data_IF_526401606203
#
_entry.id   IF_526401606203
#
_cell.length_a   1.000
_cell.length_b   1.000
_cell.length_c   1.000
_cell.angle_alpha   90.00
_cell.angle_beta   90.00
_cell.angle_gamma   90.00
#
_symmetry.space_group_name_H-M   'P 1'
#
loop_
_entity.id
_entity.type
_entity.pdbx_description
1 polymer ?
#
# COMPACT_ATOMS: atom_id res chain seq x y z
N UNK A 1 31.81 -1.23 -10.49
CA UNK A 1 30.85 -2.08 -11.16
C UNK A 1 29.50 -1.19 -10.83
N UNK A 2 28.50 -0.54 -11.53
CA UNK A 2 27.26 -0.30 -10.71
C UNK A 2 26.37 -1.28 -11.24
N UNK A 3 25.48 -1.24 -10.15
CA UNK A 3 24.39 -2.13 -10.29
C UNK A 3 23.14 -1.68 -10.82
N UNK A 4 22.88 -2.58 -12.08
CA UNK A 4 21.62 -1.75 -12.42
C UNK A 4 20.27 -1.28 -11.44
N UNK A 5 20.36 -0.46 -11.05
CA UNK A 5 19.13 0.03 -10.59
C UNK A 5 17.78 -0.17 -11.23
N UNK A 6 17.22 -1.23 -10.44
CA UNK A 6 15.99 -1.77 -10.72
C UNK A 6 14.98 -0.52 -11.78
N UNK A 7 14.67 0.07 -12.90
CA UNK A 7 13.55 0.86 -12.87
C UNK A 7 11.91 0.35 -12.22
N UNK A 8 11.74 -0.18 -11.39
CA UNK A 8 10.64 -0.09 -10.98
C UNK A 8 9.60 1.56 -11.38
N UNK A 9 8.88 0.45 -12.59
CA UNK A 9 8.29 2.10 -13.52
C UNK A 9 6.92 2.10 -12.51
N UNK A 10 7.22 2.53 -10.83
CA UNK A 10 5.95 2.59 -10.02
C UNK A 10 5.24 3.47 -10.14
N UNK A 11 5.91 4.99 -10.91
CA UNK A 11 5.37 6.26 -11.01
C UNK A 11 5.47 6.48 -12.24
N UNK A 12 5.21 5.85 -13.36
CA UNK A 12 5.95 6.01 -15.04
C UNK A 12 4.16 6.71 -15.63
N UNK A 13 3.03 6.55 -14.76
CA UNK A 13 1.87 6.88 -15.15
C UNK A 13 1.48 8.07 -15.18
N UNK A 14 1.32 8.78 -13.82
CA UNK A 14 0.98 10.03 -13.27
C UNK A 14 1.13 11.51 -13.70
N UNK A 15 0.22 11.70 -15.12
CA UNK A 15 -0.27 12.64 -15.39
C UNK A 15 -1.91 13.16 -14.76
N UNK A 16 -1.87 12.85 -13.30
CA UNK A 16 -3.03 13.24 -12.86
C UNK A 16 -3.52 14.81 -12.38
N UNK A 17 -4.54 15.15 -12.90
CA UNK A 17 -4.69 16.58 -12.41
C UNK A 17 -5.86 16.83 -11.37
N UNK A 18 -5.25 16.45 -10.46
CA UNK A 18 -6.41 15.99 -9.56
C UNK A 18 -6.10 17.27 -8.06
N UNK A 19 -7.01 17.69 -7.29
CA UNK A 19 -6.29 18.06 -6.32
C UNK A 19 -5.60 17.21 -5.34
N UNK A 20 -4.53 18.14 -4.67
CA UNK A 20 -4.17 17.26 -4.01
C UNK A 20 -4.87 16.55 -2.37
N UNK A 21 -5.76 17.51 -2.15
CA UNK A 21 -6.61 16.80 -0.94
C UNK A 21 -7.46 15.82 -1.78
N UNK A 22 -8.01 15.88 -2.67
CA UNK A 22 -9.26 14.75 -3.50
C UNK A 22 -8.24 13.67 -3.63
N UNK A 23 -6.90 13.89 -4.31
CA UNK A 23 -5.85 12.54 -4.52
C UNK A 23 -5.62 11.69 -2.57
N UNK A 24 -5.20 12.51 -1.74
CA UNK A 24 -4.78 11.63 -0.44
C UNK A 24 -6.56 11.48 0.15
N UNK A 25 -7.68 12.04 -0.06
CA UNK A 25 -8.82 11.46 0.29
C UNK A 25 -9.43 10.38 -0.39
N UNK A 26 -9.05 10.25 -1.82
CA UNK A 26 -9.24 8.70 -2.76
C UNK A 26 -8.55 7.89 -2.74
N UNK A 27 -7.02 8.17 -2.42
CA UNK A 27 -5.70 6.89 -2.31
C UNK A 27 -6.28 6.53 -0.52
N UNK A 28 -6.72 7.24 0.54
CA UNK A 28 -7.02 6.85 1.38
C UNK A 28 -8.19 5.94 1.83
N UNK A 29 -9.00 6.34 1.06
CA UNK A 29 -10.34 5.35 1.15
C UNK A 29 -10.22 4.03 0.35
N UNK A 30 -9.84 4.34 -0.96
CA UNK A 30 -9.42 3.04 -1.61
C UNK A 30 -8.82 2.24 -0.86
N UNK A 31 -6.96 2.51 -0.42
CA UNK A 31 -6.72 1.78 0.75
C UNK A 31 -7.23 1.16 1.72
N UNK A 32 -8.55 2.28 2.51
CA UNK A 32 -9.66 1.78 3.77
C UNK A 32 -10.59 0.76 3.12
N UNK A 33 -11.38 0.49 1.80
CA UNK A 33 -11.74 -0.31 1.12
C UNK A 33 -10.92 -2.02 1.36
N UNK A 34 -9.88 -1.58 0.29
CA UNK A 34 -9.06 -2.69 0.19
C UNK A 34 -8.60 -3.23 1.57
N UNK A 35 -8.61 -2.77 2.69
CA UNK A 35 -8.08 -3.19 3.81
C UNK A 35 -9.43 -3.93 4.63
N UNK A 36 -10.57 -3.15 4.34
CA UNK A 36 -12.12 -3.78 4.71
C UNK A 36 -12.14 -5.22 4.30
N UNK A 37 -11.99 -5.25 2.50
CA UNK A 37 -11.87 -6.84 2.00
C UNK A 37 -10.86 -7.77 2.13
N UNK A 38 -9.82 -7.13 1.70
CA UNK A 38 -8.65 -7.83 1.72
C UNK A 38 -8.18 -8.56 3.08
N UNK A 39 -8.08 -7.63 3.89
CA UNK A 39 -7.76 -8.17 4.96
C UNK A 39 -8.38 -7.81 6.23
N UNK A 40 -7.88 -8.86 7.57
CA UNK A 40 -8.64 -9.27 8.50
C UNK A 40 -8.79 -7.81 9.74
N UNK A 41 -9.03 -8.36 10.71
CA UNK A 41 -8.78 -7.15 11.91
C UNK A 41 -7.69 -7.15 12.66
N UNK A 42 -6.65 -8.53 12.20
CA UNK A 42 -5.37 -8.69 12.38
C UNK A 42 -4.22 -8.25 11.59
N UNK A 43 -5.01 -7.84 10.45
CA UNK A 43 -4.03 -7.54 9.10
C UNK A 43 -3.62 -8.89 7.90
N UNK A 44 -4.01 -9.90 8.29
CA UNK A 44 -3.81 -10.71 7.69
C UNK A 44 -4.78 -10.89 6.25
N UNK A 45 -4.76 -11.58 5.38
CA UNK A 45 -5.22 -11.65 3.72
C UNK A 45 -6.08 -12.56 4.22
N UNK A 46 -7.62 -11.97 3.34
CA UNK A 46 -9.25 -12.84 4.27
C UNK A 46 -9.44 -13.57 2.94
N UNK A 47 -8.29 -14.32 1.55
CA UNK A 47 -8.38 -14.73 0.81
C UNK A 47 -8.63 -13.95 -0.41
N UNK A 48 -9.65 -12.78 -0.26
CA UNK A 48 -9.78 -11.85 -1.28
C UNK A 48 -8.45 -11.04 -1.56
N UNK A 49 -8.04 -11.74 -3.08
CA UNK A 49 -6.83 -10.80 -3.59
C UNK A 49 -7.45 -10.20 -4.77
N UNK A 50 -8.41 -9.71 -5.18
CA UNK A 50 -8.76 -9.17 -6.08
C UNK A 50 -10.07 -8.38 -6.74
N UNK A 51 -10.14 -7.17 -6.34
CA UNK A 51 -11.91 -6.41 -6.18
C UNK A 51 -12.00 -5.83 -7.35
N UNK A 52 -13.48 -6.19 -7.63
CA UNK A 52 -14.09 -5.19 -9.10
C UNK A 52 -14.08 -4.02 -8.99
N UNK A 53 -13.29 -3.17 -10.18
CA UNK A 53 -12.91 -2.69 -10.51
C UNK A 53 -14.09 -1.29 -10.22
N UNK A 54 -15.75 -1.64 -10.93
CA UNK A 54 -17.24 -1.31 -11.18
C UNK A 54 -17.53 -0.67 -9.99
N UNK A 55 -17.28 -2.12 -9.00
CA UNK A 55 -18.43 -1.80 -7.55
C UNK A 55 -17.25 -0.82 -6.45
N UNK A 56 -16.27 -1.22 -6.18
CA UNK A 56 -15.42 0.03 -5.75
C UNK A 56 -15.15 1.60 -6.06
N UNK A 57 -15.27 1.57 -7.73
CA UNK A 57 -15.50 2.69 -8.28
C UNK A 57 -16.89 3.47 -7.40
N UNK A 58 -17.72 3.13 -7.55
CA UNK A 58 -19.25 3.14 -7.38
C UNK A 58 -19.11 3.63 -5.91
N UNK A 59 -18.93 2.45 -4.59
CA UNK A 59 -18.17 2.76 -3.11
C UNK A 59 -17.37 3.99 -3.39
N UNK A 60 -16.65 4.33 -4.10
CA UNK A 60 -15.53 5.20 -4.08
C UNK A 60 -16.24 6.70 -3.97
N UNK A 61 -17.47 6.78 -5.37
CA UNK A 61 -18.05 7.45 -6.01
C UNK A 61 -19.00 8.14 -4.65
N UNK A 62 -19.66 7.31 -4.09
CA UNK A 62 -20.81 7.48 -2.49
C UNK A 62 -19.63 7.94 -1.42
N UNK A 63 -18.81 7.01 -1.12
CA UNK A 63 -18.01 7.80 0.21
C UNK A 63 -17.56 8.90 -0.15
N UNK A 64 -17.22 9.58 -0.62
CA UNK A 64 -16.35 11.16 -1.20
C UNK A 64 -17.44 11.57 -1.81
N UNK A 65 -18.60 11.37 -1.92
CA UNK A 65 -19.90 12.62 -1.71
C UNK A 65 -19.97 13.32 -3.21
N UNK A 66 -19.73 12.57 -4.09
CA UNK A 66 -20.05 12.39 -5.61
C UNK A 66 -21.47 12.32 -5.80
N UNK A 67 -22.34 13.01 -6.43
CA UNK A 67 -23.86 12.87 -7.24
C UNK A 67 -23.35 11.73 -8.00
N UNK A 68 -22.68 11.61 -8.81
CA UNK A 68 -22.71 10.28 -9.83
C UNK A 68 -21.05 10.10 -10.12
N UNK A 69 -21.31 8.75 -11.07
CA UNK A 69 -20.04 8.54 -11.47
C UNK A 69 -19.58 9.27 -12.60
N UNK A 70 -20.21 10.11 -13.48
CA UNK A 70 -19.96 11.17 -14.08
C UNK A 70 -19.33 12.22 -13.51
N UNK A 71 -19.40 12.52 -12.60
CA UNK A 71 -18.92 14.16 -11.97
C UNK A 71 -17.79 13.42 -11.41
N UNK A 72 -17.73 12.12 -10.81
CA UNK A 72 -16.35 11.39 -9.87
C UNK A 72 -15.61 11.43 -11.32
N UNK A 73 -16.00 10.66 -12.48
CA UNK A 73 -14.69 10.66 -13.17
C UNK A 73 -14.31 12.40 -13.80
N UNK A 74 -15.13 12.77 -13.95
CA UNK A 74 -14.70 14.51 -14.30
C UNK A 74 -13.98 15.10 -13.32
N UNK A 75 -14.15 14.57 -11.91
CA UNK A 75 -12.93 15.02 -10.92
C UNK A 75 -11.78 14.57 -11.23
N UNK A 76 -11.62 13.14 -11.56
CA UNK A 76 -10.79 12.28 -12.14
C UNK A 76 -9.93 12.52 -13.47
N UNK A 77 -10.46 13.61 -13.99
CA UNK A 77 -10.35 13.62 -15.37
C UNK A 77 -10.11 12.67 -16.35
N UNK A 78 -11.01 11.56 -15.89
CA UNK A 78 -10.65 10.46 -16.92
C UNK A 78 -11.57 9.27 -16.14
N UNK A 79 -11.51 8.03 -16.54
CA UNK A 79 -12.26 6.66 -15.72
C UNK A 79 -12.01 6.53 -14.56
N UNK A 80 -12.28 5.84 -13.46
CA UNK A 80 -11.63 5.30 -12.61
C UNK A 80 -10.83 3.99 -12.90
N UNK A 81 -10.90 3.45 -13.69
CA UNK A 81 -10.07 2.68 -14.49
C UNK A 81 -8.96 3.10 -14.62
N UNK A 82 -8.89 4.19 -15.46
CA UNK A 82 -7.81 4.95 -15.99
C UNK A 82 -7.01 5.59 -14.93
N UNK A 83 -7.59 5.89 -13.75
CA UNK A 83 -7.01 6.80 -12.78
C UNK A 83 -6.10 5.32 -11.93
N UNK A 84 -6.76 4.20 -11.86
CA UNK A 84 -5.98 3.12 -11.26
C UNK A 84 -4.73 2.78 -11.96
N UNK A 85 -4.79 2.79 -12.87
CA UNK A 85 -2.83 2.75 -13.84
C UNK A 85 -2.18 3.48 -13.37
N UNK A 86 -2.83 4.82 -12.73
CA UNK A 86 -1.51 6.00 -12.63
C UNK A 86 -0.96 5.71 -10.78
N UNK A 87 -1.46 4.85 -10.18
CA UNK A 87 -1.78 4.55 -8.98
C UNK A 87 -0.45 3.23 -8.99
N UNK A 88 0.45 3.47 -8.30
CA UNK A 88 2.30 3.03 -8.49
C UNK A 88 2.35 1.39 -7.92
N UNK A 89 1.40 1.16 -7.08
CA UNK A 89 0.91 -0.02 -6.30
C UNK A 89 -0.12 -0.84 -6.63
N UNK A 90 -1.25 -0.62 -7.73
CA UNK A 90 -2.47 -1.11 -8.32
C UNK A 90 -1.59 -2.10 -9.05
N UNK A 91 -2.53 -3.08 -9.23
CA UNK A 91 -2.30 -4.09 -10.69
C UNK A 91 -3.59 -4.07 -10.70
N UNK A 92 -3.97 -4.49 -12.30
CA UNK A 92 -5.26 -4.54 -12.69
C UNK A 92 -5.68 -6.07 -13.37
N UNK A 93 -6.56 -6.60 -13.77
CA UNK A 93 -6.52 -7.71 -14.32
C UNK A 93 -7.86 -7.74 -15.03
N UNK A 94 -8.51 -8.43 -16.16
CA UNK A 94 -9.58 -8.28 -16.79
C UNK A 94 -10.18 -9.91 -16.71
N UNK A 95 -10.76 -10.37 -15.73
CA UNK A 95 -11.65 -11.49 -15.83
C UNK A 95 -13.28 -11.53 -16.67
N UNK A 96 -13.36 -12.61 -17.31
CA UNK A 96 -14.34 -12.58 -17.75
C UNK A 96 -15.37 -10.84 -18.90
N UNK A 97 -14.52 -10.33 -19.10
CA UNK A 97 -14.57 -8.93 -19.34
C UNK A 97 -15.46 -8.22 -18.23
N UNK A 98 -14.62 -8.74 -17.01
CA UNK A 98 -14.85 -7.28 -15.74
C UNK A 98 -13.52 -6.88 -15.75
N UNK A 99 -13.31 -5.67 -15.32
CA UNK A 99 -12.00 -5.00 -14.41
C UNK A 99 -11.76 -5.65 -13.61
N UNK A 100 -10.85 -5.95 -12.68
CA UNK A 100 -10.41 -6.23 -11.34
C UNK A 100 -9.15 -5.74 -10.98
N UNK A 101 -9.00 -5.21 -9.58
CA UNK A 101 -7.52 -4.94 -9.25
C UNK A 101 -7.13 -5.05 -8.15
N UNK A 102 -5.43 -5.46 -7.56
CA UNK A 102 -5.14 -5.56 -6.39
C UNK A 102 -4.02 -4.40 -6.49
N UNK A 103 -4.48 -4.13 -4.84
CA UNK A 103 -3.30 -2.84 -4.27
C UNK A 103 -2.16 -4.25 -3.67
N UNK A 104 -1.14 -4.25 -4.53
CA UNK A 104 0.21 -4.81 -3.89
C UNK A 104 0.76 -4.64 -2.69
N UNK A 105 0.70 -5.37 -2.11
CA UNK A 105 0.98 -5.55 -0.08
C UNK A 105 2.36 -4.90 -0.30
N UNK A 106 2.34 -3.84 0.81
CA UNK A 106 4.28 -3.81 1.20
C UNK A 106 4.82 -4.79 1.02
N UNK A 107 5.90 -4.99 0.56
CA UNK A 107 6.84 -6.18 0.92
C UNK A 107 6.94 -6.63 2.14
N UNK A 108 7.28 -7.85 2.47
CA UNK A 108 7.33 -8.28 4.34
C UNK A 108 8.80 -7.54 4.93
N UNK A 109 8.53 -7.15 6.26
CA UNK A 109 9.94 -6.55 6.54
C UNK A 109 10.54 -7.28 6.62
N UNK A 110 11.11 -8.79 6.28
CA UNK A 110 12.28 -9.52 5.86
C UNK A 110 12.80 -8.84 4.85
N UNK A 111 12.32 -8.80 3.86
CA UNK A 111 12.70 -8.16 2.53
C UNK A 111 13.11 -6.43 2.38
N UNK A 112 12.59 -5.52 3.85
CA UNK A 112 12.96 -4.51 3.76
C UNK A 112 14.56 -3.88 3.71
N UNK A 113 14.64 -3.13 2.69
CA UNK A 113 15.60 -2.10 2.61
C UNK A 113 15.98 -0.85 2.78
N UNK A 114 16.36 -0.82 4.06
CA UNK A 114 16.79 0.57 4.36
C UNK A 114 17.02 1.77 3.33
N UNK A 115 16.77 2.33 2.75
CA UNK A 115 16.63 3.60 1.79
C UNK A 115 16.47 5.30 2.27
N UNK A 116 17.55 5.54 2.47
CA UNK A 116 17.79 7.33 2.38
C UNK A 116 17.96 7.70 0.90
N UNK A 117 16.97 8.75 0.67
CA UNK A 117 16.58 9.70 -0.67
C UNK A 117 16.91 11.38 -0.33
N UNK A 118 17.99 11.56 -0.84
CA UNK A 118 18.59 13.30 -0.44
C UNK A 118 18.56 13.85 -1.79
N UNK A 119 17.24 14.87 -1.67
CA UNK A 119 17.37 15.83 -2.38
C UNK A 119 17.79 17.25 -2.04
N UNK A 120 18.26 17.80 -3.01
CA UNK A 120 18.54 19.51 -2.68
C UNK A 120 17.76 20.44 -3.77
N UNK A 121 17.01 20.95 -2.92
CA UNK A 121 16.04 21.93 -3.07
C UNK A 121 16.57 23.42 -3.73
N UNK A 122 16.69 23.52 -4.91
CA UNK A 122 17.55 24.99 -5.60
C UNK A 122 16.53 25.92 -5.83
N UNK A 123 15.61 25.61 -6.06
CA UNK A 123 14.60 26.82 -6.97
C UNK A 123 12.82 25.99 -6.47
N UNK A 124 11.88 27.07 -6.88
CA UNK A 124 10.56 26.39 -6.34
C UNK A 124 9.93 25.67 -7.42
N UNK A 125 10.73 25.51 -8.33
CA UNK A 125 10.44 24.13 -9.26
C UNK A 125 10.73 22.68 -8.85
N UNK A 126 11.67 22.52 -8.36
CA UNK A 126 11.77 21.46 -7.16
C UNK A 126 10.98 20.82 -6.16
N UNK A 127 10.39 22.11 -5.85
CA UNK A 127 9.25 22.22 -4.87
C UNK A 127 7.72 20.91 -5.53
N UNK A 128 7.92 21.13 -6.93
CA UNK A 128 6.99 20.27 -7.55
C UNK A 128 7.58 19.20 -7.75
N UNK A 129 8.75 18.65 -7.50
CA UNK A 129 8.76 17.20 -7.68
C UNK A 129 7.75 16.06 -6.50
N UNK A 130 7.20 15.35 -7.54
CA UNK A 130 6.28 14.34 -7.12
C UNK A 130 6.82 13.34 -5.86
N UNK A 131 6.75 12.90 -4.49
CA UNK A 131 7.59 11.83 -3.65
C UNK A 131 6.47 11.48 -3.43
N UNK A 132 6.81 9.59 -3.63
CA UNK A 132 5.87 8.91 -3.28
C UNK A 132 6.75 8.55 -1.45
N UNK A 133 5.86 8.88 -0.58
CA UNK A 133 6.27 8.74 0.93
C UNK A 133 5.92 7.73 1.37
N UNK A 134 6.52 6.48 1.54
CA UNK A 134 6.12 5.27 2.48
C UNK A 134 5.29 5.34 3.74
N UNK A 135 4.72 4.30 4.27
CA UNK A 135 3.41 4.33 5.77
C UNK A 135 5.00 4.44 6.50
N UNK A 136 6.13 4.05 6.72
CA UNK A 136 7.52 4.18 7.59
C UNK A 136 8.31 4.77 7.11
N UNK A 137 8.21 5.50 6.32
CA UNK A 137 8.94 6.66 6.08
C UNK A 137 8.59 7.57 6.78
N UNK A 138 9.84 8.73 6.77
CA UNK A 138 9.94 10.36 7.57
C UNK A 138 11.03 10.94 6.95
N UNK A 139 10.31 11.95 7.05
CA UNK A 139 11.21 13.18 6.11
C UNK A 139 11.72 14.22 7.37
N UNK A 140 12.87 14.64 6.64
CA UNK A 140 13.80 15.42 7.21
C UNK A 140 14.13 16.63 6.75
N UNK A 141 14.25 18.08 6.80
CA UNK A 141 14.73 19.36 6.63
C UNK A 141 15.72 19.59 7.78
N UNK A 142 16.97 19.31 7.59
CA UNK A 142 18.13 19.65 8.61
C UNK A 142 18.45 21.16 8.56
N UNK A 143 18.13 21.63 7.69
CA UNK A 143 18.29 23.24 7.93
C UNK A 143 17.15 24.05 8.88
N UNK A 144 16.35 23.54 9.04
CA UNK A 144 15.10 23.50 9.61
C UNK A 144 14.47 23.10 11.52
N UNK A 145 15.53 21.85 11.35
CA UNK A 145 16.22 20.93 12.15
C UNK A 145 14.57 20.62 12.70
N UNK A 146 13.76 19.88 11.25
CA UNK A 146 12.22 19.58 11.21
C UNK A 146 11.94 18.77 10.53
N UNK A 147 11.43 17.63 11.15
CA UNK A 147 11.15 16.45 10.78
C UNK A 147 9.30 15.86 10.82
N UNK A 148 9.03 15.01 9.05
CA UNK A 148 7.30 14.69 9.40
C UNK A 148 7.57 13.22 9.66
N UNK A 149 7.30 12.91 10.99
CA UNK A 149 7.47 11.33 10.90
C UNK A 149 6.20 10.31 10.26
N UNK A 150 6.96 9.23 10.54
CA UNK A 150 6.04 8.17 10.07
C UNK A 150 4.43 8.25 10.91
N UNK A 151 3.76 8.15 9.95
CA UNK A 151 2.21 8.21 9.98
C UNK A 151 1.28 6.92 10.09
N UNK A 152 2.24 5.52 9.41
CA UNK A 152 1.02 4.53 8.79
C UNK A 152 0.50 4.86 8.14
N UNK A 153 0.40 5.97 7.10
CA UNK A 153 -0.19 6.04 5.76
C UNK A 153 0.94 6.27 4.29
N UNK A 154 0.13 5.74 3.48
CA UNK A 154 0.74 6.04 1.76
C UNK A 154 0.48 7.79 1.47
N UNK A 155 1.55 8.52 1.18
CA UNK A 155 1.30 9.91 0.69
C UNK A 155 1.85 10.05 -0.34
N UNK A 156 1.14 10.14 -1.53
CA UNK A 156 1.56 10.49 -2.93
C UNK A 156 1.54 11.85 -3.43
N UNK A 157 2.10 13.07 -2.89
CA UNK A 157 2.22 14.74 -3.19
C UNK A 157 3.69 15.35 -3.90
N UNK A 158 3.61 16.35 -3.71
CA UNK A 158 5.06 17.05 -3.86
C UNK A 158 5.83 17.67 -2.98
N UNK A 159 6.81 17.89 -2.91
CA UNK A 159 7.51 18.11 -2.04
C UNK A 159 6.63 19.49 -1.25
N UNK A 160 6.55 20.62 -2.05
CA UNK A 160 5.49 21.94 -1.69
C UNK A 160 4.35 21.06 -1.08
N UNK A 161 3.69 20.22 -1.48
CA UNK A 161 2.30 19.93 -0.41
C UNK A 161 2.66 19.25 0.83
N UNK A 162 3.61 18.62 1.09
CA UNK A 162 4.22 17.88 2.51
C UNK A 162 4.68 18.79 3.36
N UNK A 163 5.10 19.87 2.84
CA UNK A 163 5.52 21.00 3.79
C UNK A 163 4.30 21.91 3.89
N UNK A 164 3.54 22.42 2.61
CA UNK A 164 2.10 22.69 3.12
C UNK A 164 1.16 22.24 4.39
N UNK A 165 1.02 20.68 4.27
CA UNK A 165 0.41 19.61 5.06
C UNK A 165 0.85 19.63 6.36
N UNK A 166 2.24 20.14 6.32
CA UNK A 166 2.97 20.41 7.96
C UNK A 166 2.63 21.54 8.57
N UNK A 167 2.73 22.48 7.83
CA UNK A 167 2.10 23.69 8.03
C UNK A 167 1.04 23.65 8.47
N UNK A 168 -0.09 23.14 8.04
CA UNK A 168 -1.57 23.06 8.35
C UNK A 168 -2.04 22.21 9.67
N UNK A 169 -1.40 21.42 9.89
CA UNK A 169 -1.24 20.28 10.38
C UNK A 169 -0.38 21.18 12.11
N UNK A 170 0.20 21.89 12.17
CA UNK A 170 1.04 22.18 13.15
C UNK A 170 0.09 23.70 13.30
N UNK A 171 -0.78 24.79 12.53
CA UNK A 171 -1.73 25.82 12.69
C UNK A 171 -2.48 24.93 13.60
N UNK A 172 -3.17 23.92 12.82
CA UNK A 172 -4.61 23.53 13.63
C UNK A 172 -4.48 22.64 14.87
N UNK A 173 -2.96 22.11 15.07
CA UNK A 173 -2.56 21.29 16.44
C UNK A 173 -2.55 22.89 17.49
N UNK A 174 -1.86 24.00 17.08
CA UNK A 174 -2.47 25.00 17.93
C UNK A 174 -3.09 26.11 18.06
N UNK A 175 -4.43 25.75 16.86
CA UNK A 175 -5.73 26.64 17.38
C UNK A 175 -6.98 25.14 18.14
N UNK A 176 -6.11 23.78 18.32
CA UNK A 176 -6.81 23.01 18.84
C UNK A 176 -6.86 23.04 20.51
N UNK A 177 -5.51 22.97 20.70
CA UNK A 177 -4.89 23.16 22.03
C UNK A 177 -5.48 23.82 22.97
N UNK A 178 -6.07 25.11 22.90
CA UNK A 178 -6.86 25.55 23.90
C UNK A 178 -6.06 25.85 24.86
N UNK A 179 -5.96 25.22 26.21
CA UNK A 179 -5.31 25.47 27.44
C UNK A 179 -4.10 24.49 27.42
N UNK A 180 -4.08 23.30 26.87
CA UNK A 180 -3.42 22.00 26.85
C UNK A 180 -1.82 22.57 26.58
N UNK A 181 -1.50 23.75 25.74
CA UNK A 181 -0.30 24.06 25.42
C UNK A 181 -0.18 25.82 26.14
N UNK A 182 1.12 25.52 26.80
CA UNK A 182 1.85 27.18 27.52
C UNK A 182 2.01 27.92 25.92
N UNK A 183 1.79 29.55 26.02
CA UNK A 183 2.01 29.89 25.05
C UNK A 183 3.24 30.14 24.89
N UNK A 184 4.60 30.19 25.26
CA UNK A 184 5.31 29.60 25.08
C UNK A 184 5.67 28.62 23.91
N UNK A 185 5.18 27.08 24.20
CA UNK A 185 5.20 26.48 23.78
C UNK A 185 4.17 26.80 22.22
N UNK A 186 2.80 27.05 22.04
CA UNK A 186 2.41 27.89 21.06
C UNK A 186 3.32 28.93 20.21
N UNK A 187 3.92 29.54 20.76
CA UNK A 187 4.58 30.24 19.83
C UNK A 187 6.22 30.09 19.50
N UNK A 188 6.37 29.19 20.08
CA UNK A 188 7.77 28.34 18.93
C UNK A 188 6.86 27.42 17.72
N UNK A 189 5.81 26.94 17.89
CA UNK A 189 5.24 26.28 16.96
C UNK A 189 4.93 27.03 15.98
N UNK A 190 4.01 28.29 16.45
CA UNK A 190 4.26 29.26 15.31
C UNK A 190 5.28 29.58 14.22
N UNK A 191 6.51 29.77 15.05
CA UNK A 191 7.47 30.29 14.59
C UNK A 191 8.27 29.24 13.38
N UNK A 192 7.92 27.73 13.92
CA UNK A 192 8.18 27.01 12.92
C UNK A 192 7.10 27.07 11.48
N UNK A 193 5.85 27.28 11.79
CA UNK A 193 4.85 27.05 10.78
C UNK A 193 5.22 28.75 10.38
N UNK A 194 5.87 29.86 10.67
CA UNK A 194 6.32 30.73 9.53
C UNK A 194 7.49 30.74 8.90
N UNK A 195 8.60 29.61 9.37
CA UNK A 195 9.76 29.77 8.95
C UNK A 195 9.55 28.61 8.00
N UNK A 196 8.86 27.31 7.91
CA UNK A 196 7.97 26.55 6.97
C UNK A 196 7.28 27.31 5.58
N UNK A 197 6.22 28.19 6.08
CA UNK A 197 6.15 29.00 4.77
C UNK A 197 7.42 29.49 3.95
N UNK A 198 8.34 30.32 4.72
CA UNK A 198 8.98 30.92 3.76
C UNK A 198 10.03 29.83 3.46
N UNK A 199 10.05 29.03 3.56
CA UNK A 199 10.93 27.78 2.06
C UNK A 199 10.17 27.69 0.96
N UNK A 200 8.77 27.66 1.13
CA UNK A 200 7.80 27.39 -0.05
C UNK A 200 8.53 28.36 -1.12
N UNK A 201 8.88 29.25 -0.95
CA UNK A 201 9.29 30.59 -1.74
C UNK A 201 10.76 29.88 -1.74
N UNK A 202 11.41 29.33 -1.32
CA UNK A 202 13.07 28.56 -1.62
C UNK A 202 14.06 29.85 -1.53
N UNK A 203 14.26 30.68 -0.44
CA UNK A 203 14.95 31.98 -0.60
C UNK A 203 16.28 31.57 -0.33
N UNK A 204 16.54 30.39 0.14
CA UNK A 204 17.97 29.97 0.35
C UNK A 204 18.16 28.31 -0.07
N UNK A 205 18.92 27.52 -0.75
CA UNK A 205 18.27 26.03 -1.08
C UNK A 205 19.07 25.35 0.15
N UNK A 206 17.87 24.42 0.12
CA UNK A 206 17.91 23.44 1.51
C UNK A 206 17.88 21.81 1.11
N UNK A 207 17.62 21.23 1.98
CA UNK A 207 17.71 19.59 1.67
C UNK A 207 16.54 18.93 2.16
N UNK A 208 16.25 18.12 1.58
CA UNK A 208 15.24 17.20 1.50
C UNK A 208 15.36 16.03 1.50
N UNK A 209 15.25 15.17 3.17
CA UNK A 209 15.53 14.02 3.22
C UNK A 209 14.65 12.90 3.45
N UNK A 210 14.59 12.25 2.80
CA UNK A 210 13.33 10.97 2.69
C UNK A 210 14.02 9.94 3.24
N UNK A 211 13.89 9.32 4.58
CA UNK A 211 14.44 8.04 5.00
C UNK A 211 13.11 7.43 5.32
N UNK A 212 13.47 6.11 4.19
CA UNK A 212 12.56 5.00 4.05
C UNK A 212 13.24 3.38 4.78
N UNK A 213 12.95 2.89 6.21
CA UNK A 213 13.57 1.56 6.17
C UNK A 213 12.75 0.51 5.44
N UNK A 214 11.43 0.81 4.65
CA UNK A 214 10.78 -0.42 3.66
C UNK A 214 11.60 -0.14 2.39
N UNK A 215 12.07 1.04 2.20
CA UNK A 215 13.00 1.17 0.65
C UNK A 215 11.82 1.11 -0.79
N UNK A 216 10.50 1.52 -0.46
CA UNK A 216 9.00 1.65 -0.63
C UNK A 216 8.90 2.98 -1.96
N UNK A 217 9.62 4.03 -0.87
CA UNK A 217 9.45 5.21 -1.36
C UNK A 217 9.92 5.39 -2.23
N UNK A 218 9.52 6.84 -3.36
CA UNK A 218 10.17 7.17 -5.01
C UNK A 218 10.11 8.48 -4.80
N UNK A 219 11.00 9.69 -5.50
CA UNK A 219 10.96 10.85 -6.07
C UNK A 219 10.53 10.78 -7.76
N UNK A 220 9.43 11.91 -8.04
CA UNK A 220 9.55 12.25 -9.89
C UNK A 220 9.61 13.98 -10.57
N UNK A 221 10.70 14.10 -10.82
CA UNK A 221 11.84 13.24 -11.90
C UNK A 221 12.82 12.65 -10.92
N UNK A 222 13.47 11.78 -10.60
CA UNK A 222 14.61 11.16 -10.24
C UNK A 222 15.90 11.45 -10.39
N UNK A 223 15.88 12.40 -11.00
CA UNK A 223 17.07 13.29 -11.69
C UNK A 223 17.58 14.25 -9.98
N UNK A 224 18.77 14.03 -10.11
CA UNK A 224 19.41 14.81 -8.72
C UNK A 224 19.31 14.29 -7.91
N UNK A 225 18.70 13.19 -7.33
CA UNK A 225 18.82 12.12 -6.13
C UNK A 225 19.39 11.25 -5.69
N UNK A 226 20.26 11.53 -4.58
CA UNK A 226 21.36 11.00 -3.94
C UNK A 226 20.50 9.82 -3.31
N UNK A 227 20.52 8.56 -3.64
CA UNK A 227 20.09 7.06 -2.89
C UNK A 227 21.04 6.47 -2.17
N UNK A 228 21.03 6.14 -0.86
CA UNK A 228 21.77 5.73 -0.28
C UNK A 228 20.85 4.24 0.24
N UNK A 229 21.63 3.32 -0.07
CA UNK A 229 20.57 1.97 0.67
C UNK A 229 21.37 1.12 1.10
N UNK A 230 20.83 0.70 2.46
CA UNK A 230 21.89 -0.37 2.67
C UNK A 230 22.03 -2.21 1.71
N UNK A 231 23.12 -2.33 2.03
CA UNK A 231 23.27 -3.46 1.35
C UNK A 231 22.27 -4.38 1.56
N UNK A 232 21.88 -5.39 0.54
CA UNK A 232 20.92 -6.47 0.62
C UNK A 232 21.47 -7.46 1.75
N UNK A 233 20.38 -7.71 2.39
CA UNK A 233 21.11 -8.70 3.37
C UNK A 233 21.41 -9.94 2.67
N UNK A 234 22.59 -10.30 3.10
CA UNK A 234 23.50 -11.27 2.71
C UNK A 234 23.10 -12.52 2.66
N UNK A 235 22.56 -13.68 1.82
CA UNK A 235 22.01 -14.81 2.52
C UNK A 235 22.66 -15.98 3.73
N UNK A 236 22.17 -15.71 4.08
CA UNK A 236 23.14 -16.21 5.40
C UNK A 236 23.32 -17.55 5.18
N UNK A 237 24.64 -17.83 5.22
CA UNK A 237 25.51 -18.88 5.04
C UNK A 237 24.71 -19.72 5.54
N UNK A 238 23.99 -20.80 4.39
CA UNK A 238 23.90 -22.44 5.22
C UNK A 238 24.38 -22.97 6.14
N UNK A 239 23.86 -23.03 7.28
CA UNK A 239 24.30 -23.63 8.23
C UNK A 239 24.67 -25.11 7.88
N UNK A 240 25.94 -25.07 7.14
CA UNK A 240 26.43 -27.00 7.27
C UNK A 240 26.71 -27.54 8.35
N UNK A 241 25.13 -27.66 9.33
CA UNK A 241 24.90 -28.53 10.23
C UNK A 241 23.92 -29.48 10.47
N UNK A 242 24.40 -30.33 9.44
CA UNK A 242 24.26 -31.96 9.39
C UNK A 242 25.54 -32.50 8.71
N UNK A 243 26.31 -32.59 9.43
CA UNK A 243 26.91 -33.74 9.55
C UNK A 243 27.73 -33.71 11.15
N UNK A 244 26.82 -34.65 11.36
CA UNK A 244 27.12 -36.19 12.12
C UNK A 244 26.19 -36.46 13.40
N UNK A 245 25.42 -37.16 12.41
CA UNK A 245 24.75 -38.86 13.09
C UNK A 245 25.72 -40.21 12.97
N UNK A 246 26.43 -40.57 14.00
CA UNK A 246 27.19 -41.51 14.43
C UNK A 246 25.46 -42.75 14.55
N UNK A 247 26.25 -43.67 13.46
CA UNK A 247 25.94 -44.90 13.30
C UNK A 247 24.99 -46.57 14.65
N UNK A 248 24.12 -46.72 14.24
CA UNK A 248 24.71 -47.64 15.67
C UNK A 248 24.48 -49.18 14.68
N UNK A 249 25.35 -50.08 14.85
CA UNK A 249 26.16 -50.59 14.33
C UNK A 249 24.95 -51.98 14.08
N UNK A 250 25.10 -52.71 13.05
CA UNK A 250 24.84 -54.00 12.82
C UNK A 250 24.97 -55.29 13.70
N UNK A 251 24.06 -56.12 13.49
CA UNK A 251 24.43 -57.81 14.00
C UNK A 251 22.62 -58.41 13.34
N UNK A 252 22.94 -59.43 12.69
CA UNK A 252 22.34 -59.97 12.00
C UNK A 252 21.58 -61.18 12.55
N UNK A 253 20.50 -62.10 11.48
CA UNK A 253 19.95 -63.22 11.14
C UNK A 253 18.59 -63.37 11.05
N UNK A 254 18.53 -63.00 10.31
CA UNK A 254 17.91 -64.80 9.05
C UNK A 254 16.49 -64.96 9.00
N UNK A 255 16.18 -65.88 7.58
CA UNK A 255 15.17 -66.55 7.68
C UNK A 255 13.51 -66.12 6.74
N UNK A 256 13.35 -66.13 5.80
CA UNK A 256 12.17 -66.03 5.11
C UNK A 256 11.33 -67.42 4.93
N UNK A 257 10.33 -67.73 4.83
CA UNK A 257 9.40 -68.03 3.46
C UNK A 257 8.22 -67.69 3.39
N UNK A 258 7.79 -66.24 2.51
CA UNK A 258 6.55 -66.58 1.32
C UNK A 258 4.89 -66.68 1.81
N UNK A 259 4.43 -66.46 0.75
CA UNK A 259 2.98 -66.68 0.75
C UNK A 259 2.43 -65.78 1.39
N UNK A 260 0.99 -64.35 0.22
CA UNK A 260 0.90 -65.25 -1.35
C UNK A 260 0.07 -63.86 -1.85
N UNK A 261 0.15 -64.03 -2.98
CA UNK A 261 -0.64 -63.06 -4.11
C UNK A 261 -2.57 -63.06 -3.65
N UNK A 262 -2.94 -61.90 -4.27
CA UNK A 262 -4.52 -61.81 -4.63
C UNK A 262 -4.00 -60.51 -5.19
N UNK A 263 -4.24 -60.71 -7.12
CA UNK A 263 -4.54 -60.17 -7.82
C UNK A 263 -6.41 -59.37 -7.89
N UNK A 264 -6.50 -58.72 -8.67
CA UNK A 264 -7.85 -57.45 -9.03
C UNK A 264 -7.80 -56.10 -9.22
N UNK A 265 -7.58 -55.48 -10.25
CA UNK A 265 -7.97 -55.77 -11.59
C UNK A 265 -9.26 -55.21 -11.68
N UNK A 266 -9.22 -53.90 -12.91
CA UNK A 266 -10.04 -53.45 -13.23
C UNK A 266 -10.56 -51.77 -13.13
N UNK A 267 -10.22 -51.15 -14.13
CA UNK A 267 -11.77 -50.12 -14.33
C UNK A 267 -11.32 -48.56 -14.18
N UNK A 268 -12.12 -48.31 -15.87
CA UNK A 268 -11.38 -46.87 -15.83
C UNK A 268 -12.94 -45.91 -15.12
N UNK A 269 -12.81 -44.61 -15.74
CA UNK A 269 -14.00 -44.03 -15.58
C UNK A 269 -13.81 -43.26 -13.73
N UNK A 270 -14.75 -42.20 -13.73
CA UNK A 270 -15.85 -41.53 -13.87
C UNK A 270 -15.13 -39.60 -13.43
N UNK A 271 -15.00 -38.77 -14.43
CA UNK A 271 -14.82 -37.55 -14.28
C UNK A 271 -16.72 -36.84 -13.92
N UNK A 272 -16.79 -36.36 -12.42
CA UNK A 272 -18.05 -35.08 -11.88
C UNK A 272 -18.14 -35.22 -10.55
N UNK A 273 -18.31 -34.76 -9.74
CA UNK A 273 -19.12 -34.01 -8.96
C UNK A 273 -18.63 -33.19 -7.96
N UNK A 274 -19.37 -31.44 -8.09
CA UNK A 274 -18.51 -30.64 -7.41
C UNK A 274 -19.97 -29.27 -7.80
N UNK A 275 -21.10 -29.82 -7.80
CA UNK A 275 -21.54 -28.83 -8.36
C UNK A 275 -23.14 -29.09 -7.91
N UNK A 276 -23.38 -28.92 -6.42
CA UNK A 276 -25.05 -28.97 -5.93
C UNK A 276 -24.79 -29.11 -4.07
N UNK A 277 -23.82 -27.88 -3.77
CA UNK A 277 -23.82 -27.13 -2.12
C UNK A 277 -24.07 -25.37 -2.58
N UNK A 278 -24.62 -24.88 -4.28
CA UNK A 278 -24.58 -23.74 -3.91
C UNK A 278 -26.65 -23.26 -4.10
N UNK A 279 -26.90 -24.07 -4.51
CA UNK A 279 -28.52 -23.79 -4.74
C UNK A 279 -29.63 -23.52 -3.36
N UNK A 280 -29.35 -24.44 -2.44
CA UNK A 280 -29.71 -24.04 -1.20
C UNK A 280 -29.30 -22.63 -0.45
N UNK A 281 -28.36 -22.19 -0.73
CA UNK A 281 -27.86 -20.98 -0.20
C UNK A 281 -28.90 -19.57 -0.70
N UNK A 282 -29.09 -19.87 -1.72
CA UNK A 282 -29.98 -18.72 -2.83
C UNK A 282 -30.99 -18.56 -2.35
N UNK A 283 -32.23 -19.86 -2.30
CA UNK A 283 -33.18 -19.53 -1.82
C UNK A 283 -33.17 -19.29 -0.69
N UNK A 284 -32.78 -19.69 0.82
CA UNK A 284 -33.20 -19.34 1.73
C UNK A 284 -32.61 -17.40 1.97
N UNK A 285 -31.78 -16.79 1.24
CA UNK A 285 -31.61 -15.09 1.45
C UNK A 285 -32.71 -14.84 0.81
N UNK A 286 -34.05 -15.33 0.05
CA UNK A 286 -34.91 -14.37 -1.03
C UNK A 286 -36.13 -15.29 -0.28
N UNK A 287 -36.28 -15.96 0.58
CA UNK A 287 -37.40 -15.86 1.54
C UNK A 287 -36.64 -14.82 2.76
N UNK A 288 -36.27 -14.93 3.18
CA UNK A 288 -35.95 -14.01 4.47
C UNK A 288 -35.96 -11.83 4.14
N UNK A 289 -35.92 -12.25 2.87
CA UNK A 289 -35.57 -10.58 2.40
C UNK A 289 -37.08 -10.59 1.95
N UNK A 290 -38.38 -11.54 1.53
CA UNK A 290 -39.53 -11.15 1.23
C UNK A 290 -40.36 -11.29 2.74
N UNK A 291 -40.24 -11.74 3.58
CA UNK A 291 -40.23 -11.42 5.17
C UNK A 291 -39.62 -10.44 5.67
N UNK A 292 -38.61 -9.59 5.81
CA UNK A 292 -38.36 -8.42 5.94
C UNK A 292 -39.22 -7.30 5.31
N UNK A 293 -39.70 -7.61 4.10
CA UNK A 293 -39.98 -6.53 3.19
C UNK A 293 -41.57 -5.87 3.42
N UNK A 294 -42.24 -7.51 3.94
CA UNK A 294 -43.32 -7.14 4.37
C UNK A 294 -43.47 -7.11 5.72
N UNK A 295 -43.16 -6.96 6.68
CA UNK A 295 -42.56 -5.83 7.99
C UNK A 295 -42.71 -5.06 7.94
N UNK A 296 -42.65 -4.02 7.03
CA UNK A 296 -42.40 -2.31 7.19
C UNK A 296 -43.61 -1.76 6.57
N UNK A 297 -44.79 -2.40 6.08
CA UNK A 297 -45.86 -1.86 5.61
C UNK A 297 -46.90 -2.08 6.31
N UNK A 298 -46.88 -1.96 7.86
CA UNK A 298 -48.21 -2.01 9.09
C UNK A 298 -47.55 -0.75 9.91
#
# INVERSE_FOLDING_TARGET
MGIPVSNSGLLEASKIDLSHQEMDRLVSELEGIWGSFALDHNGEPTGVEWLPVDHVGQALCTDLGYEDMPEFEDALKGTFEAFLDNLPNVVKETRNGRAFFQIRPDPPQAAWRDTTMTVRINSTKDLWRVCLKSPNARIEIPELEFEISADGKRHIDSIYNHIAAAIFNLGNYVRQAGTSLTEDVKSKIMDTVIALNVFLDVPEPFTWILHDPSGVSEFKPMEDVEVARAPAPEPEPASDADAAAPAPAAAAAESAPQVAAAEGGGGAEERAAAEEGAAEGEAAVQQEAERLAATRLD
#
